data_IF_350768509949
#
_entry.id   IF_350768509949
#
_cell.length_a   1.000
_cell.length_b   1.000
_cell.length_c   1.000
_cell.angle_alpha   90.00
_cell.angle_beta   90.00
_cell.angle_gamma   90.00
#
_symmetry.space_group_name_H-M   'P 1'
#
loop_
_entity.id
_entity.type
_entity.pdbx_description
1 polymer ?
#
# COMPACT_ATOMS: atom_id res chain seq x y z
N UNK A 1 -66.97 28.00 5.38
CA UNK A 1 -65.57 27.92 6.52
C UNK A 1 -64.65 26.92 4.98
N UNK A 2 -64.03 27.49 3.92
CA UNK A 2 -63.19 26.21 3.63
C UNK A 2 -61.71 26.02 3.86
N UNK A 3 -61.50 24.75 4.49
CA UNK A 3 -59.89 24.36 4.83
C UNK A 3 -59.21 24.06 3.81
N UNK A 4 -58.59 24.96 3.40
CA UNK A 4 -57.17 24.74 2.27
C UNK A 4 -56.46 23.45 2.92
N UNK A 5 -56.13 22.52 2.36
CA UNK A 5 -55.15 21.26 3.24
C UNK A 5 -53.78 21.73 1.96
N UNK A 6 -52.90 22.00 2.89
CA UNK A 6 -51.22 22.94 2.27
C UNK A 6 -50.72 21.37 2.26
N UNK A 7 -50.44 20.73 0.91
CA UNK A 7 -49.92 19.10 0.50
C UNK A 7 -47.85 19.94 0.83
N UNK A 8 -47.31 19.31 1.89
CA UNK A 8 -46.00 19.68 2.12
C UNK A 8 -45.26 18.62 0.96
N UNK A 9 -44.68 19.14 -0.18
CA UNK A 9 -43.82 17.51 -0.88
C UNK A 9 -42.76 17.89 -0.43
N UNK A 10 -42.11 16.70 0.73
CA UNK A 10 -40.69 16.39 0.67
C UNK A 10 -40.06 15.50 -0.20
N UNK A 11 -39.24 16.62 -1.32
CA UNK A 11 -38.12 16.74 -2.10
C UNK A 11 -37.22 15.26 -1.06
N UNK A 12 -37.13 14.17 -1.18
CA UNK A 12 -36.11 13.31 -0.72
C UNK A 12 -34.60 13.35 -2.01
N UNK A 13 -33.93 14.22 -1.72
CA UNK A 13 -32.32 14.54 -2.19
C UNK A 13 -31.60 12.94 -1.88
N UNK A 14 -31.75 12.29 -3.45
CA UNK A 14 -31.34 10.99 -3.44
C UNK A 14 -29.25 11.68 -3.86
N UNK A 15 -28.82 11.19 -2.42
CA UNK A 15 -27.50 11.18 -2.67
C UNK A 15 -27.01 10.14 -3.42
N UNK A 16 -27.12 9.96 -4.54
CA UNK A 16 -25.89 9.40 -5.27
C UNK A 16 -24.96 8.85 -5.41
N UNK A 17 -24.67 8.21 -4.34
CA UNK A 17 -22.84 8.20 -3.84
C UNK A 17 -22.34 7.16 -5.27
N UNK A 18 -21.81 8.43 -6.09
CA UNK A 18 -20.67 7.85 -7.06
C UNK A 18 -20.00 7.01 -6.66
N UNK A 19 -19.98 5.90 -7.17
CA UNK A 19 -18.69 5.25 -7.43
C UNK A 19 -17.39 5.28 -7.93
N UNK A 20 -16.69 6.03 -7.45
CA UNK A 20 -15.29 6.47 -7.77
C UNK A 20 -14.49 5.44 -7.91
N UNK A 21 -14.27 4.89 -8.77
CA UNK A 21 -13.17 4.12 -9.61
C UNK A 21 -12.08 4.51 -8.78
N UNK A 22 -11.67 4.20 -7.59
CA UNK A 22 -9.89 4.42 -6.61
C UNK A 22 -9.48 3.63 -7.07
N UNK A 23 -8.65 3.72 -8.12
CA UNK A 23 -7.58 3.24 -8.68
C UNK A 23 -5.89 3.66 -8.11
N UNK A 24 -6.62 5.12 -7.26
CA UNK A 24 -4.74 5.80 -6.75
C UNK A 24 -5.62 6.52 -5.39
N UNK A 25 -4.33 7.02 -4.45
CA UNK A 25 -5.02 7.45 -3.05
C UNK A 25 -4.18 9.03 -3.08
N UNK A 26 -4.31 9.72 -2.85
CA UNK A 26 -3.51 11.00 -2.20
C UNK A 26 -4.32 11.85 -1.29
N UNK A 27 -3.56 12.92 -0.38
CA UNK A 27 -4.09 13.44 0.42
C UNK A 27 -5.55 14.06 1.06
N UNK A 28 -5.93 13.71 -0.19
CA UNK A 28 -7.67 14.46 -0.19
C UNK A 28 -8.13 13.34 -0.25
N UNK A 29 -7.72 11.66 -0.47
CA UNK A 29 -8.76 10.91 -0.03
C UNK A 29 -9.33 10.81 1.10
N UNK A 30 -10.97 10.57 1.28
CA UNK A 30 -11.24 10.55 2.51
C UNK A 30 -10.49 9.47 3.85
N UNK A 31 -10.19 9.87 4.97
CA UNK A 31 -9.64 9.18 6.17
C UNK A 31 -10.25 7.81 6.20
N UNK A 32 -11.60 7.79 6.34
CA UNK A 32 -12.32 6.50 6.65
C UNK A 32 -11.85 5.50 5.30
N UNK A 33 -11.97 6.19 4.00
CA UNK A 33 -11.82 5.22 2.94
C UNK A 33 -10.10 4.67 2.64
N UNK A 34 -9.20 5.62 3.36
CA UNK A 34 -7.86 4.86 3.42
C UNK A 34 -7.52 3.77 4.59
N UNK A 35 -8.83 3.74 5.20
CA UNK A 35 -8.40 2.81 6.68
C UNK A 35 -8.91 1.72 6.50
N UNK A 36 -10.28 1.84 5.48
CA UNK A 36 -10.75 0.32 4.78
C UNK A 36 -10.10 -0.29 3.79
N UNK A 37 -9.31 0.56 3.02
CA UNK A 37 -8.58 -0.38 1.96
C UNK A 37 -6.98 -0.50 2.57
N UNK A 38 -6.39 -0.21 3.89
CA UNK A 38 -5.35 -0.38 3.95
C UNK A 38 -5.90 -1.86 4.84
N UNK A 39 -6.84 -1.64 5.29
CA UNK A 39 -7.28 -3.32 6.26
C UNK A 39 -7.42 -4.27 4.92
N UNK A 40 -7.62 -4.38 3.71
CA UNK A 40 -7.84 -5.28 2.79
C UNK A 40 -6.47 -5.58 2.19
N UNK A 41 -5.25 -5.57 2.93
CA UNK A 41 -3.73 -5.46 2.69
C UNK A 41 -3.51 -6.93 3.59
N UNK A 42 -4.45 -7.57 4.75
CA UNK A 42 -3.76 -8.40 5.42
C UNK A 42 -5.36 -9.09 5.88
N UNK A 43 -5.10 -10.89 6.45
CA UNK A 43 -6.07 -11.01 7.48
C UNK A 43 -6.76 -9.88 8.17
N UNK A 44 -7.95 -10.48 8.94
CA UNK A 44 -8.51 -9.86 9.43
C UNK A 44 -7.49 -9.81 10.76
N UNK A 45 -7.75 -10.73 11.41
CA UNK A 45 -6.44 -10.94 12.11
C UNK A 45 -5.72 -10.26 12.80
N UNK A 46 -5.18 -9.61 11.71
CA UNK A 46 -3.81 -8.75 12.09
C UNK A 46 -4.34 -7.80 11.47
N UNK A 47 -5.55 -7.23 10.70
CA UNK A 47 -5.10 -5.55 10.27
C UNK A 47 -6.17 -5.19 11.04
N UNK A 48 -7.05 -6.09 12.68
CA UNK A 48 -7.60 -5.50 13.10
C UNK A 48 -6.95 -5.13 14.68
N UNK A 49 -5.81 -5.19 15.01
CA UNK A 49 -4.81 -5.49 15.68
C UNK A 49 -3.99 -4.09 15.43
N UNK A 50 -3.69 -3.90 14.26
CA UNK A 50 -1.98 -3.29 13.08
C UNK A 50 -2.32 -1.97 13.67
N UNK A 51 -1.17 -1.02 13.42
CA UNK A 51 -0.99 0.25 13.61
C UNK A 51 -1.48 0.37 12.11
N UNK A 52 -2.51 1.60 12.11
CA UNK A 52 -2.86 1.91 10.98
C UNK A 52 -2.89 3.20 10.39
N UNK A 53 -2.16 3.68 9.29
CA UNK A 53 -1.23 4.60 8.71
C UNK A 53 -2.09 5.12 7.57
N UNK A 54 -2.78 6.63 7.63
CA UNK A 54 -2.86 7.45 5.83
C UNK A 54 -2.22 8.29 5.78
N UNK A 55 -2.54 8.75 4.60
CA UNK A 55 -1.45 9.28 3.60
C UNK A 55 -2.17 10.87 3.93
N UNK A 56 -1.87 11.78 4.59
CA UNK A 56 -1.91 13.85 5.00
C UNK A 56 -1.13 14.94 3.90
N UNK A 57 -1.56 15.51 4.33
CA UNK A 57 -0.83 16.41 3.95
C UNK A 57 0.78 16.49 3.63
N UNK A 58 1.44 15.93 4.92
CA UNK A 58 2.78 15.99 5.04
C UNK A 58 3.74 14.66 5.11
N UNK A 59 2.90 13.78 4.73
CA UNK A 59 3.34 12.05 4.82
C UNK A 59 2.44 11.49 5.30
N UNK A 60 2.79 10.26 5.68
CA UNK A 60 1.83 9.25 6.45
C UNK A 60 1.73 10.27 8.09
N UNK A 61 0.09 9.76 8.29
CA UNK A 61 -0.19 9.58 9.80
C UNK A 61 -0.42 8.61 10.36
N UNK A 62 -0.34 8.40 11.44
CA UNK A 62 -1.05 7.25 12.79
C UNK A 62 -2.23 7.65 13.04
N UNK A 63 -3.15 7.11 12.71
CA UNK A 63 -4.65 7.16 13.29
C UNK A 63 -5.43 5.73 13.55
N UNK A 64 -5.09 4.83 13.76
CA UNK A 64 -5.08 3.93 15.14
C UNK A 64 -3.81 3.20 15.49
N UNK A 65 -4.42 3.08 16.70
CA UNK A 65 -2.93 1.98 17.05
C UNK A 65 -2.94 1.02 17.37
N UNK A 66 -2.50 0.24 16.89
CA UNK A 66 -2.55 -1.67 17.44
C UNK A 66 -1.36 -1.64 18.37
N UNK A 67 -1.64 -3.30 18.31
CA UNK A 67 -0.57 -4.18 19.67
C UNK A 67 -0.23 -5.37 18.60
N UNK A 68 -0.24 -5.40 17.75
CA UNK A 68 0.47 -6.53 17.13
C UNK A 68 1.73 -6.52 16.74
N UNK A 69 2.36 -5.21 15.89
CA UNK A 69 3.67 -4.93 15.87
C UNK A 69 3.54 -4.66 14.19
N UNK A 70 2.36 -4.85 13.45
CA UNK A 70 2.07 -4.90 12.30
C UNK A 70 1.46 -3.37 11.78
N UNK A 71 2.06 -2.82 10.84
CA UNK A 71 1.75 -1.45 10.32
C UNK A 71 1.26 -1.78 8.90
N UNK A 72 -0.02 -1.07 8.88
CA UNK A 72 -0.74 -1.08 7.66
C UNK A 72 -1.25 -0.04 7.16
N UNK A 73 -0.90 0.50 5.83
CA UNK A 73 -1.03 1.53 4.95
C UNK A 73 -1.60 0.98 3.58
N UNK A 74 -1.81 2.41 2.77
CA UNK A 74 -1.25 2.30 1.28
C UNK A 74 -0.52 2.98 0.87
N UNK A 75 0.63 1.67 0.24
CA UNK A 75 1.60 2.92 0.11
C UNK A 75 1.41 3.23 -1.81
N UNK A 76 2.12 4.12 -2.19
CA UNK A 76 2.39 4.27 -3.24
C UNK A 76 3.94 4.66 -3.80
N UNK A 77 4.36 3.35 -4.68
CA UNK A 77 5.64 3.16 -5.28
C UNK A 77 5.94 4.09 -6.06
N UNK A 78 4.67 4.97 -7.01
CA UNK A 78 4.75 5.97 -7.52
C UNK A 78 3.56 6.75 -7.23
N UNK A 79 3.60 7.90 -7.42
CA UNK A 79 2.07 8.92 -7.14
C UNK A 79 1.30 8.71 -7.64
N UNK A 80 1.19 8.03 -8.51
CA UNK A 80 -0.46 6.70 -9.53
C UNK A 80 -0.40 5.87 -8.91
N UNK A 81 0.42 5.47 -8.09
CA UNK A 81 0.02 3.85 -7.72
C UNK A 81 -0.66 3.57 -6.29
N UNK A 82 -0.98 2.72 -5.93
CA UNK A 82 -2.17 2.34 -4.59
C UNK A 82 -1.77 1.06 -4.43
N UNK A 83 -1.26 0.84 -3.26
CA UNK A 83 -0.43 -0.55 -3.00
C UNK A 83 -0.86 -0.44 -1.24
N UNK A 84 -2.03 -0.94 -1.23
CA UNK A 84 -2.22 -1.54 0.57
C UNK A 84 -1.37 -2.56 0.69
N UNK A 85 -0.74 -2.37 1.57
CA UNK A 85 0.06 -3.11 2.58
C UNK A 85 0.34 -3.58 3.68
N UNK A 86 0.66 -4.55 4.39
CA UNK A 86 0.79 -4.91 5.94
C UNK A 86 2.35 -4.97 6.42
N UNK A 87 3.11 -4.42 7.03
CA UNK A 87 4.33 -4.60 6.85
C UNK A 87 4.15 -5.21 8.51
N UNK A 88 5.04 -6.31 8.84
CA UNK A 88 5.34 -7.09 10.30
C UNK A 88 6.60 -5.81 11.18
N UNK A 89 6.90 -6.16 12.10
CA UNK A 89 7.36 -5.36 13.09
C UNK A 89 8.66 -5.44 12.36
N UNK A 90 9.21 -6.39 11.57
CA UNK A 90 10.65 -5.77 11.00
C UNK A 90 10.85 -4.95 9.92
N UNK A 91 9.65 -4.80 9.15
CA UNK A 91 9.30 -4.06 8.23
C UNK A 91 9.11 -2.24 8.79
N UNK A 92 8.59 -2.28 9.73
CA UNK A 92 8.24 -0.99 10.49
C UNK A 92 9.20 -0.78 11.15
N UNK A 93 10.23 -0.94 11.76
CA UNK A 93 11.94 -1.03 11.59
C UNK A 93 12.47 -0.73 10.61
N UNK A 94 12.62 -1.03 9.77
CA UNK A 94 13.23 -0.73 8.44
C UNK A 94 12.96 -0.09 6.99
N UNK A 95 11.87 -1.06 6.23
CA UNK A 95 11.30 -0.54 5.27
C UNK A 95 10.35 0.68 5.41
N UNK A 96 9.70 0.42 6.34
CA UNK A 96 8.15 1.33 6.41
C UNK A 96 9.15 2.92 6.58
N UNK A 97 10.16 3.10 7.25
CA UNK A 97 10.86 4.32 7.52
C UNK A 97 11.52 4.42 6.03
N UNK A 98 11.69 4.19 5.19
CA UNK A 98 11.85 4.76 3.97
C UNK A 98 10.63 5.26 3.45
N UNK A 99 9.77 4.53 3.73
CA UNK A 99 7.94 4.59 2.73
C UNK A 99 8.02 5.70 3.34
N UNK A 100 7.96 6.00 4.65
CA UNK A 100 7.50 7.28 5.27
C UNK A 100 8.22 8.85 4.94
N UNK A 101 9.78 8.46 4.57
CA UNK A 101 10.71 9.53 3.93
C UNK A 101 10.22 10.13 2.61
N UNK A 102 9.99 8.72 1.72
CA UNK A 102 9.63 9.37 0.47
C UNK A 102 8.52 10.50 0.32
N UNK A 103 7.13 10.03 1.11
CA UNK A 103 6.06 10.64 1.08
C UNK A 103 6.26 12.16 1.97
N UNK A 104 6.95 12.28 2.96
CA UNK A 104 7.48 13.05 3.49
C UNK A 104 8.32 14.29 2.35
N UNK A 105 9.16 13.80 1.39
CA UNK A 105 9.99 14.39 0.21
C UNK A 105 8.69 14.89 -0.82
N UNK A 106 7.94 13.87 -1.30
CA UNK A 106 6.70 14.22 -2.06
C UNK A 106 6.00 15.73 -1.23
N UNK A 107 5.63 15.41 -0.04
CA UNK A 107 4.53 16.45 -0.04
C UNK A 107 5.52 18.00 0.44
N UNK A 108 6.77 17.96 0.43
CA UNK A 108 7.74 18.94 0.04
C UNK A 108 8.06 19.61 -1.56
N UNK A 109 7.98 18.38 -2.05
CA UNK A 109 7.58 19.27 -3.66
C UNK A 109 9.21 18.63 -4.05
N UNK A 110 9.97 17.89 -3.38
CA UNK A 110 11.09 17.33 -4.17
C UNK A 110 10.64 16.38 -5.25
N UNK A 111 11.28 16.03 -5.82
CA UNK A 111 11.66 15.24 -7.77
C UNK A 111 11.94 14.35 -6.79
N UNK A 112 11.20 12.86 -8.04
CA UNK A 112 11.33 11.68 -7.25
C UNK A 112 13.00 10.89 -7.46
N UNK A 113 13.41 11.48 -8.77
CA UNK A 113 14.73 11.98 -9.01
C UNK A 113 15.52 11.83 -7.21
N UNK A 114 15.50 13.12 -6.97
CA UNK A 114 16.22 13.76 -5.85
C UNK A 114 15.83 12.69 -4.93
N UNK A 115 14.42 12.16 -4.89
CA UNK A 115 14.07 11.50 -3.73
C UNK A 115 14.58 9.96 -3.61
N UNK A 116 14.80 9.34 -4.93
CA UNK A 116 15.36 8.16 -5.14
C UNK A 116 17.03 8.28 -4.79
N UNK A 117 17.90 9.30 -5.47
CA UNK A 117 19.21 9.64 -4.71
C UNK A 117 19.47 9.62 -3.30
N UNK A 118 18.34 10.39 -2.37
CA UNK A 118 18.15 10.66 -0.88
C UNK A 118 18.42 8.94 -0.24
N UNK A 119 17.39 8.56 -1.50
CA UNK A 119 17.39 7.26 -0.59
C UNK A 119 18.49 5.98 -0.36
N UNK A 120 19.00 6.13 -1.73
CA UNK A 120 19.81 5.31 -1.68
C UNK A 120 21.74 5.92 -1.12
N UNK A 121 21.53 7.18 -0.94
CA UNK A 121 22.80 8.42 -0.16
C UNK A 121 22.15 7.40 1.45
N UNK A 122 20.86 7.71 1.92
CA UNK A 122 20.38 7.49 3.29
C UNK A 122 20.55 5.73 3.61
N UNK A 123 20.62 4.91 3.02
CA UNK A 123 20.92 3.53 3.05
C UNK A 123 23.05 3.23 2.96
N UNK A 124 23.22 4.03 2.32
CA UNK A 124 24.65 4.45 2.73
C UNK A 124 25.24 4.81 3.50
N UNK A 125 24.61 5.99 4.13
CA UNK A 125 25.13 6.69 5.30
C UNK A 125 24.47 5.84 6.63
N UNK A 126 23.73 4.78 6.57
CA UNK A 126 22.98 3.58 7.69
C UNK A 126 22.24 4.56 7.96
N UNK A 127 21.89 5.25 7.71
CA UNK A 127 20.36 6.38 8.05
C UNK A 127 19.01 5.72 7.44
N UNK A 128 19.11 4.91 6.83
CA UNK A 128 18.38 3.74 6.32
C UNK A 128 18.84 2.66 6.69
N UNK A 129 17.80 1.15 7.16
CA UNK A 129 18.92 0.35 7.26
C UNK A 129 18.05 -1.01 6.45
N UNK A 130 18.83 -2.06 5.94
CA UNK A 130 18.03 -3.28 5.37
C UNK A 130 17.25 -3.99 6.27
N UNK A 131 16.14 -4.67 6.24
CA UNK A 131 15.89 -5.67 6.84
C UNK A 131 16.81 -6.57 7.49
N UNK A 132 16.87 -6.64 8.75
CA UNK A 132 18.10 -7.42 9.38
C UNK A 132 17.63 -9.49 9.78
N UNK A 133 16.43 -9.53 9.34
CA UNK A 133 15.46 -11.06 9.83
C UNK A 133 14.60 -10.75 8.47
N UNK A 134 14.53 -12.11 8.99
CA UNK A 134 13.10 -12.88 7.57
C UNK A 134 11.90 -11.93 8.57
N UNK A 135 11.09 -11.49 7.28
CA UNK A 135 9.91 -11.23 7.79
C UNK A 135 8.76 -11.09 6.42
N UNK A 136 7.74 -10.70 6.40
CA UNK A 136 6.32 -10.61 5.81
C UNK A 136 6.25 -8.99 5.11
N UNK A 137 5.40 -8.86 4.24
CA UNK A 137 4.64 -8.49 4.09
C UNK A 137 3.46 -8.22 3.28
N UNK A 138 2.33 -8.36 3.89
CA UNK A 138 0.92 -8.79 2.80
C UNK A 138 0.58 -7.70 2.07
N UNK A 139 -0.10 -8.03 0.86
CA UNK A 139 -0.52 -7.49 0.06
C UNK A 139 -1.67 -7.84 -0.61
N UNK A 140 -2.58 -8.37 -0.05
CA UNK A 140 -3.63 -9.11 -0.37
C UNK A 140 -5.02 -8.57 -1.40
N UNK A 141 -4.68 -7.27 -1.12
CA UNK A 141 -5.95 -6.57 -1.40
C UNK A 141 -6.11 -6.58 -3.24
N UNK A 142 -7.78 -6.55 -3.14
CA UNK A 142 -8.07 -6.27 -4.90
C UNK A 142 -7.64 -5.00 -5.45
N UNK A 143 -7.45 -3.95 -4.20
CA UNK A 143 -6.67 -2.06 -4.87
C UNK A 143 -5.38 -2.39 -5.01
N UNK A 144 -4.92 -3.72 -5.06
CA UNK A 144 -3.17 -3.17 -6.11
C UNK A 144 -3.25 -2.84 -7.25
N UNK A 145 -3.17 -1.41 -7.49
CA UNK A 145 -2.58 -0.87 -8.80
C UNK A 145 -1.33 -0.67 -8.76
N UNK A 146 -0.34 -1.39 -9.45
CA UNK A 146 0.77 -0.93 -9.88
C UNK A 146 1.97 -0.82 -11.12
N UNK A 147 2.62 -0.07 -10.95
CA UNK A 147 3.44 0.67 -12.11
C UNK A 147 3.63 -0.91 -12.63
N UNK A 148 3.64 -1.12 -14.56
CA UNK A 148 4.31 -2.23 -15.09
C UNK A 148 5.28 -1.46 -15.53
N UNK A 149 6.71 -1.89 -14.86
CA UNK A 149 7.86 -1.58 -15.64
C UNK A 149 8.14 -1.99 -17.34
N UNK A 150 7.43 -2.59 -18.27
CA UNK A 150 7.63 -2.85 -19.34
C UNK A 150 7.22 -1.64 -20.22
N UNK A 151 5.56 -1.43 -19.87
CA UNK A 151 4.60 -0.48 -20.55
C UNK A 151 4.47 0.52 -19.90
N UNK A 152 5.21 0.74 -18.67
CA UNK A 152 4.80 2.33 -18.14
C UNK A 152 3.36 2.75 -17.75
N UNK A 153 2.19 1.43 -17.43
CA UNK A 153 0.89 1.56 -17.43
C UNK A 153 0.51 1.33 -15.77
N UNK A 154 -0.30 1.36 -15.39
CA UNK A 154 -0.59 1.58 -14.75
C UNK A 154 -1.28 0.25 -14.76
N UNK A 155 -1.29 -1.29 -14.01
CA UNK A 155 -1.88 -2.03 -13.99
C UNK A 155 -2.56 -3.22 -12.32
N UNK A 156 -3.37 -3.65 -12.73
CA UNK A 156 -4.15 -4.71 -11.30
C UNK A 156 -3.40 -5.67 -11.16
N UNK A 157 -2.67 -6.27 -10.26
CA UNK A 157 -1.99 -6.66 -9.91
C UNK A 157 -2.51 -7.87 -8.36
N UNK A 158 -1.92 -8.89 -8.91
CA UNK A 158 -3.61 -10.21 -7.55
C UNK A 158 -2.68 -9.83 -6.72
N UNK A 159 -3.35 -9.93 -5.49
CA UNK A 159 -3.12 -10.56 -3.94
C UNK A 159 -1.71 -11.58 -3.76
N UNK A 160 -0.93 -11.31 -3.41
CA UNK A 160 0.47 -11.04 -3.06
C UNK A 160 0.70 -11.34 -1.74
N UNK A 161 2.08 -12.06 -1.21
CA UNK A 161 2.58 -11.99 -0.16
C UNK A 161 4.24 -11.40 -0.86
N UNK A 162 4.88 -10.47 -0.02
CA UNK A 162 6.17 -10.34 -0.17
C UNK A 162 7.49 -10.93 0.92
N UNK A 163 8.30 -11.25 1.02
CA UNK A 163 9.15 -11.79 1.84
C UNK A 163 10.59 -10.79 1.68
N UNK A 164 11.00 -10.26 3.04
CA UNK A 164 12.71 -9.52 2.64
C UNK A 164 13.54 -10.48 1.95
N UNK A 165 13.99 -9.86 1.33
CA UNK A 165 15.26 -10.48 0.73
C UNK A 165 16.04 -9.79 -0.07
N UNK A 166 17.24 -8.75 1.26
CA UNK A 166 17.81 -7.58 0.98
C UNK A 166 18.94 -8.37 -0.11
N UNK A 167 19.47 -7.42 -0.73
CA UNK A 167 20.36 -7.83 -2.10
C UNK A 167 19.94 -8.51 -3.01
N UNK A 168 19.02 -9.61 -2.82
CA UNK A 168 18.28 -10.58 -3.79
C UNK A 168 17.92 -9.84 -4.89
N UNK A 169 18.57 -10.88 -6.42
CA UNK A 169 18.43 -10.80 -7.37
C UNK A 169 17.88 -12.15 -8.35
N UNK A 170 16.97 -11.96 -9.18
CA UNK A 170 16.92 -13.02 -10.24
C UNK A 170 17.50 -14.11 -10.09
N UNK A 171 18.85 -13.93 -10.09
CA UNK A 171 20.10 -15.19 -10.36
C UNK A 171 19.95 -15.99 -9.21
N UNK A 172 19.50 -15.01 -8.02
CA UNK A 172 20.36 -15.68 -6.50
C UNK A 172 18.72 -16.88 -6.14
N UNK A 173 17.75 -16.32 -6.67
CA UNK A 173 16.13 -17.25 -6.71
C UNK A 173 16.36 -18.06 -7.37
N UNK A 174 16.92 -17.85 -8.79
CA UNK A 174 16.49 -19.09 -9.53
C UNK A 174 15.09 -18.32 -10.17
N UNK A 175 16.03 -17.46 -11.79
CA UNK A 175 15.36 -17.19 -12.83
C UNK A 175 14.53 -18.05 -14.18
N UNK A 176 13.72 -18.02 -13.80
CA UNK A 176 12.69 -18.69 -15.15
C UNK A 176 10.62 -18.63 -14.12
N UNK A 177 10.16 -19.31 -15.31
CA UNK A 177 8.96 -19.59 -15.34
C UNK A 177 9.06 -20.58 -14.39
N UNK A 178 7.83 -19.89 -13.11
CA UNK A 178 7.32 -19.94 -11.89
C UNK A 178 8.17 -19.72 -10.90
N UNK A 179 9.23 -19.09 -11.04
CA UNK A 179 10.34 -18.36 -10.08
C UNK A 179 9.97 -17.39 -9.62
N UNK A 180 9.73 -16.83 -8.05
CA UNK A 180 9.63 -15.79 -7.27
C UNK A 180 10.25 -14.86 -8.17
N UNK A 181 9.27 -13.58 -8.11
CA UNK A 181 9.78 -12.42 -8.40
C UNK A 181 9.90 -11.81 -7.43
N UNK A 182 11.40 -10.84 -8.07
CA UNK A 182 11.94 -9.78 -7.56
C UNK A 182 12.16 -8.56 -7.30
N UNK A 183 11.27 -7.74 -6.56
CA UNK A 183 11.23 -5.78 -6.67
C UNK A 183 12.33 -5.82 -5.89
N UNK A 184 13.05 -4.54 -6.74
CA UNK A 184 14.22 -3.62 -6.28
C UNK A 184 15.55 -4.40 -6.39
N UNK A 185 16.00 -5.64 -7.39
CA UNK A 185 16.54 -6.70 -7.62
C UNK A 185 18.17 -6.03 -7.02
N UNK A 186 18.65 -6.49 -5.83
CA UNK A 186 20.12 -6.16 -5.84
C UNK A 186 20.17 -4.55 -4.70
N UNK A 187 18.98 -4.01 -4.22
CA UNK A 187 18.85 -3.36 -3.37
C UNK A 187 18.53 -3.72 -1.82
N UNK A 188 18.77 -2.80 -0.87
CA UNK A 188 19.08 -3.44 0.72
C UNK A 188 17.27 -3.28 0.72
N UNK A 189 16.43 -2.96 0.44
CA UNK A 189 15.30 -3.44 0.67
C UNK A 189 14.84 -4.14 -0.75
N UNK A 190 15.20 -4.86 -1.37
CA UNK A 190 14.34 -6.16 -1.89
C UNK A 190 13.32 -6.90 -1.71
N UNK A 191 12.39 -7.31 -2.13
CA UNK A 191 11.20 -8.44 -1.94
C UNK A 191 11.39 -9.29 -2.87
N UNK A 192 10.94 -10.47 -2.19
CA UNK A 192 10.33 -11.43 -3.51
C UNK A 192 9.09 -11.46 -2.73
N UNK A 193 8.53 -11.89 -3.97
CA UNK A 193 7.41 -12.12 -4.15
C UNK A 193 6.86 -12.89 -4.52
N UNK A 194 5.77 -13.91 -3.62
CA UNK A 194 4.76 -14.97 -3.62
C UNK A 194 3.50 -14.91 -3.85
N UNK A 195 3.12 -15.27 -5.24
CA UNK A 195 1.86 -15.24 -5.56
C UNK A 195 1.02 -16.53 -5.07
N UNK A 196 0.12 -16.35 -4.00
CA UNK A 196 -0.75 -17.91 -3.60
C UNK A 196 -1.44 -18.62 -5.29
N UNK A 197 -1.27 -19.61 -4.80
CA UNK A 197 -2.10 -20.34 -5.75
C UNK A 197 -3.82 -20.06 -5.73
N UNK A 198 -4.03 -19.23 -6.40
CA UNK A 198 -6.13 -19.47 -6.55
C UNK A 198 -6.87 -20.22 -6.01
N UNK A 199 -7.04 -20.69 -5.38
CA UNK A 199 -8.04 -21.90 -4.64
C UNK A 199 -8.97 -21.98 -5.84
N UNK A 200 -9.01 -22.95 -7.00
CA UNK A 200 -10.16 -22.77 -7.55
C UNK A 200 -10.80 -23.36 -6.60
N UNK A 201 -11.95 -22.94 -5.97
CA UNK A 201 -13.07 -23.30 -5.44
C UNK A 201 -14.26 -23.99 -6.51
N UNK A 202 -13.87 -25.10 -7.02
CA UNK A 202 -14.74 -25.97 -8.34
C UNK A 202 -16.23 -25.78 -6.92
N UNK A 203 -16.94 -24.85 -6.89
CA UNK A 203 -18.07 -25.13 -6.53
C UNK A 203 -19.09 -25.70 -7.80
N UNK A 204 -19.11 -26.99 -7.40
CA UNK A 204 -20.02 -28.28 -8.48
C UNK A 204 -21.63 -27.97 -7.62
#
# INVERSE_FOLDING_TARGET
>A
MKRTLIAMTIMAAGMTASGQDLNHVNASTPRDVQIRIARFAAPKEITNHADIYVLGKYGYELVEHGNNGFSCLIEREKPETMEPECYDAEGGRSTLKVRFFVEEQRAKGVSEKEITESVKAGYKSGKFKAPSKSGIVYMLSDYNFVLNPETGKIIHFPGHLMFYAPYATEKTVGAGEGAPYIVHPGEPDALMIVVPAQSHSNHQ
#
